data_IF_761578631752
#
_entry.id   IF_761578631752
#
_cell.length_a   1.000
_cell.length_b   1.000
_cell.length_c   1.000
_cell.angle_alpha   90.00
_cell.angle_beta   90.00
_cell.angle_gamma   90.00
#
_symmetry.space_group_name_H-M   'P 1'
#
loop_
_entity.id
_entity.type
_entity.pdbx_description
1 polymer ?
#
# COMPACT_ATOMS: atom_id res chain seq x y z
N UNK A 1 0.73 -23.17 22.99
CA UNK A 1 0.81 -23.86 21.89
C UNK A 1 2.00 -24.09 21.36
N UNK A 2 2.33 -25.29 21.08
CA UNK A 2 3.19 -26.33 20.38
C UNK A 2 3.59 -25.48 18.83
N UNK A 3 4.46 -25.10 19.16
CA UNK A 3 5.21 -24.59 17.15
C UNK A 3 5.54 -25.59 16.24
N UNK A 4 6.09 -27.04 16.72
CA UNK A 4 6.38 -28.18 16.18
C UNK A 4 5.41 -29.11 15.72
N UNK A 5 4.53 -29.31 15.94
CA UNK A 5 3.60 -30.22 15.70
C UNK A 5 2.95 -29.81 14.47
N UNK A 6 3.06 -30.68 13.95
CA UNK A 6 2.25 -30.08 11.70
C UNK A 6 2.82 -28.99 11.40
N UNK A 7 4.79 -28.71 11.46
CA UNK A 7 5.44 -27.48 11.09
C UNK A 7 5.17 -27.61 9.80
N UNK A 8 5.23 -28.91 9.34
CA UNK A 8 5.73 -29.29 7.48
C UNK A 8 4.80 -28.75 6.66
N UNK A 9 3.49 -29.01 7.75
CA UNK A 9 1.59 -28.58 6.76
C UNK A 9 1.06 -27.10 7.69
N UNK A 10 1.90 -26.73 8.23
CA UNK A 10 1.51 -25.24 9.01
C UNK A 10 0.21 -24.31 8.74
N UNK A 11 0.45 -24.46 7.43
CA UNK A 11 0.22 -23.44 5.97
C UNK A 11 -1.53 -23.83 6.24
N UNK A 12 -1.92 -25.10 6.67
CA UNK A 12 -3.24 -26.09 6.11
C UNK A 12 -3.80 -26.37 7.64
N UNK A 13 -2.83 -26.87 8.66
CA UNK A 13 -3.21 -27.28 9.98
C UNK A 13 -2.89 -26.03 10.99
N UNK A 14 -2.32 -25.20 11.12
CA UNK A 14 -2.74 -24.12 12.28
C UNK A 14 -3.51 -23.73 11.72
N UNK A 15 -4.32 -22.79 12.71
CA UNK A 15 -5.05 -21.67 12.94
C UNK A 15 -4.31 -20.12 12.76
N UNK A 16 -4.93 -19.46 12.51
CA UNK A 16 -4.69 -18.56 12.38
C UNK A 16 -3.63 -17.75 13.72
N UNK A 17 -4.49 -17.76 15.17
CA UNK A 17 -3.87 -17.72 15.89
C UNK A 17 -2.62 -18.43 16.46
N UNK A 18 -2.58 -19.86 16.05
CA UNK A 18 -1.51 -20.32 16.45
C UNK A 18 -0.19 -19.86 15.37
N UNK A 19 -0.65 -19.70 14.27
CA UNK A 19 0.37 -19.08 13.38
C UNK A 19 1.03 -17.71 13.84
N UNK A 20 0.28 -16.52 13.88
CA UNK A 20 0.18 -15.86 14.80
C UNK A 20 1.12 -15.25 15.81
N UNK A 21 1.02 -16.44 16.73
CA UNK A 21 1.89 -16.91 17.63
C UNK A 21 3.10 -17.00 17.83
N UNK A 22 2.98 -18.33 17.29
CA UNK A 22 3.91 -18.93 16.78
C UNK A 22 5.46 -18.49 15.91
N UNK A 23 5.02 -17.70 15.49
CA UNK A 23 5.73 -16.58 14.03
C UNK A 23 6.14 -15.80 14.87
N UNK A 24 5.73 -15.00 15.62
CA UNK A 24 5.98 -13.62 16.70
C UNK A 24 6.86 -14.31 17.90
N UNK A 25 6.64 -15.51 18.58
CA UNK A 25 7.53 -15.49 19.81
C UNK A 25 8.63 -16.64 19.40
N UNK A 26 8.16 -17.40 18.79
CA UNK A 26 9.12 -18.30 18.21
C UNK A 26 9.77 -18.85 17.01
N UNK A 27 9.37 -17.73 15.76
CA UNK A 27 9.83 -17.75 15.02
C UNK A 27 9.83 -18.64 14.15
N UNK A 28 8.78 -19.58 14.13
CA UNK A 28 8.30 -20.71 13.56
C UNK A 28 6.76 -20.93 13.15
N UNK A 29 6.78 -21.40 11.63
CA UNK A 29 5.09 -21.35 10.83
C UNK A 29 5.00 -19.98 10.48
N UNK A 30 6.22 -18.94 10.42
CA UNK A 30 6.04 -17.98 9.21
C UNK A 30 4.90 -18.07 7.90
N UNK A 31 4.33 -17.49 7.66
CA UNK A 31 4.59 -17.62 5.93
C UNK A 31 5.59 -16.76 6.11
N UNK A 32 5.95 -17.25 4.20
CA UNK A 32 7.39 -16.36 3.83
C UNK A 32 6.51 -14.89 3.89
N UNK A 33 7.78 -13.99 4.03
CA UNK A 33 7.48 -12.72 3.51
C UNK A 33 7.18 -12.95 2.32
N UNK A 34 5.58 -12.49 1.49
CA UNK A 34 5.19 -12.57 0.70
C UNK A 34 6.54 -11.34 -0.21
N UNK A 35 7.22 -11.84 -0.70
CA UNK A 35 8.20 -10.54 -1.41
C UNK A 35 7.04 -10.39 -2.99
N UNK A 36 6.41 -9.40 -2.59
CA UNK A 36 5.72 -8.99 -3.78
C UNK A 36 6.96 -8.31 -4.67
N UNK A 37 6.44 -9.13 -6.02
CA UNK A 37 7.71 -8.97 -7.04
C UNK A 37 7.06 -7.42 -8.24
N UNK A 38 7.62 -6.61 -8.24
CA UNK A 38 6.68 -5.34 -8.95
C UNK A 38 7.14 -5.42 -10.00
N UNK A 39 8.10 -6.03 -10.68
CA UNK A 39 8.28 -6.60 -12.19
C UNK A 39 7.36 -7.24 -12.42
N UNK A 40 7.38 -8.44 -12.02
CA UNK A 40 6.46 -9.43 -12.64
C UNK A 40 4.86 -9.59 -12.69
N UNK A 41 4.53 -9.11 -14.18
CA UNK A 41 3.43 -9.14 -14.69
C UNK A 41 2.95 -7.69 -14.66
N UNK A 42 4.04 -6.73 -14.64
CA UNK A 42 3.72 -5.33 -14.78
C UNK A 42 3.33 -4.74 -15.99
N UNK A 43 3.47 -5.20 -17.29
CA UNK A 43 2.60 -4.97 -17.77
C UNK A 43 1.16 -4.57 -17.95
N UNK A 44 1.09 -5.54 -17.49
CA UNK A 44 -1.00 -6.16 -16.95
C UNK A 44 -1.11 -5.72 -15.56
N UNK A 45 -0.55 -5.30 -14.55
CA UNK A 45 -0.58 -4.85 -13.25
C UNK A 45 -1.95 -4.41 -12.77
N UNK A 46 -3.02 -3.55 -13.65
CA UNK A 46 -3.53 -3.22 -13.25
C UNK A 46 -4.96 -3.95 -13.23
N UNK A 47 -4.99 -5.21 -13.92
CA UNK A 47 -5.88 -6.31 -14.31
C UNK A 47 -5.41 -7.15 -13.26
N UNK A 48 -4.18 -7.28 -13.51
CA UNK A 48 -3.42 -8.60 -12.90
C UNK A 48 -3.39 -8.93 -11.77
N UNK A 49 -2.87 -7.60 -11.27
CA UNK A 49 -2.53 -7.69 -9.48
C UNK A 49 -3.21 -7.42 -8.63
N UNK A 50 -3.07 -8.50 -7.55
CA UNK A 50 -3.88 -8.28 -6.11
C UNK A 50 -3.87 -6.55 -5.55
N UNK A 51 -5.31 -6.24 -5.25
CA UNK A 51 -4.79 -5.23 -4.22
C UNK A 51 -4.17 -4.98 -3.48
N UNK A 52 -3.69 -5.98 -2.77
CA UNK A 52 -2.41 -5.72 -1.77
C UNK A 52 -1.09 -5.75 -2.90
N UNK A 53 -0.99 -6.09 -3.69
CA UNK A 53 0.21 -6.02 -4.18
C UNK A 53 0.48 -5.28 -5.08
N UNK A 54 -0.78 -4.36 -5.50
CA UNK A 54 -0.40 -3.23 -6.07
C UNK A 54 -0.02 -2.10 -5.10
N UNK A 55 -0.54 -2.07 -3.51
CA UNK A 55 -0.79 -1.49 -2.31
C UNK A 55 0.50 -1.20 -2.18
N UNK A 56 1.26 -2.81 -1.89
CA UNK A 56 2.57 -2.78 -1.79
C UNK A 56 4.10 -2.31 -2.47
N UNK A 57 3.78 -2.64 -3.64
CA UNK A 57 4.52 -2.16 -4.95
C UNK A 57 4.70 -0.59 -5.00
N UNK A 58 3.45 0.20 -5.12
CA UNK A 58 3.22 1.63 -4.69
C UNK A 58 3.95 2.17 -3.53
N UNK A 59 3.73 1.80 -2.33
CA UNK A 59 4.63 2.25 -1.20
C UNK A 59 5.82 1.55 -1.23
N UNK A 60 6.42 0.97 -1.72
CA UNK A 60 7.91 -0.25 -1.72
C UNK A 60 8.48 0.41 -2.36
N UNK A 61 8.04 0.67 -3.96
CA UNK A 61 8.84 0.29 -5.03
C UNK A 61 7.59 1.56 -6.38
N UNK A 62 7.07 2.47 -5.71
CA UNK A 62 6.49 3.33 -6.64
C UNK A 62 5.72 2.96 -7.91
N UNK A 63 5.22 1.78 -7.99
CA UNK A 63 5.18 0.89 -9.44
C UNK A 63 3.66 -0.08 -8.90
N UNK A 64 2.15 0.23 -9.91
CA UNK A 64 1.15 -0.27 -9.62
C UNK A 64 0.48 0.03 -9.09
N UNK A 65 0.68 2.03 -8.62
CA UNK A 65 -0.38 2.67 -8.29
C UNK A 65 -1.51 3.19 -9.04
N UNK A 66 -2.75 2.79 -8.47
CA UNK A 66 -3.53 3.19 -9.27
C UNK A 66 -3.69 4.94 -9.80
N UNK A 67 -3.49 5.19 -10.80
CA UNK A 67 -3.39 7.13 -10.90
C UNK A 67 -5.11 7.25 -10.78
N UNK A 68 -5.70 7.09 -9.82
CA UNK A 68 -6.83 7.95 -9.52
C UNK A 68 -6.54 9.15 -8.20
N UNK A 69 -4.98 9.37 -8.68
CA UNK A 69 -4.80 10.35 -7.55
C UNK A 69 -4.47 11.56 -7.66
N UNK A 70 -4.21 11.82 -9.21
CA UNK A 70 -4.12 13.67 -9.23
C UNK A 70 -4.83 13.40 -11.00
N UNK A 71 -5.30 12.64 -11.27
CA UNK A 71 -5.84 13.36 -12.95
C UNK A 71 -6.85 14.44 -13.29
N UNK A 72 -7.32 15.28 -12.04
CA UNK A 72 -8.15 16.28 -11.96
C UNK A 72 -8.33 17.28 -10.76
N UNK A 73 -7.41 17.30 -10.15
CA UNK A 73 -7.04 18.28 -9.66
C UNK A 73 -7.14 19.41 -10.12
N UNK A 74 -8.32 19.88 -10.90
CA UNK A 74 -8.51 22.02 -10.85
C UNK A 74 -8.00 22.75 -10.38
N UNK A 75 -6.49 23.38 -10.31
CA UNK A 75 -5.77 24.29 -9.28
C UNK A 75 -6.43 25.60 -9.36
N UNK A 76 -7.23 26.04 -10.37
CA UNK A 76 -7.78 27.57 -10.54
C UNK A 76 -9.53 27.87 -9.84
N UNK A 77 -10.28 26.01 -9.93
CA UNK A 77 -11.36 26.13 -9.55
C UNK A 77 -11.21 26.12 -7.50
N UNK A 78 -12.12 27.45 -7.53
CA UNK A 78 -12.81 27.52 -5.91
C UNK A 78 -11.53 27.56 -5.37
N UNK A 79 -10.15 28.52 -5.65
CA UNK A 79 -8.90 29.00 -5.46
C UNK A 79 -9.10 30.21 -4.37
N UNK A 80 -10.22 31.20 -4.86
CA UNK A 80 -10.30 31.84 -3.09
C UNK A 80 -10.84 31.25 -2.01
N UNK A 81 -10.48 29.64 -1.89
CA UNK A 81 -11.35 28.85 -0.76
C UNK A 81 -10.56 27.92 -0.62
N UNK A 82 -9.22 27.81 -1.30
CA UNK A 82 -7.93 26.85 -1.46
C UNK A 82 -7.72 26.10 -0.08
N UNK A 83 -7.66 27.17 1.11
CA UNK A 83 -7.54 26.08 1.89
C UNK A 83 -8.81 25.24 2.53
N UNK A 84 -9.64 24.96 1.72
CA UNK A 84 -10.76 23.87 2.13
C UNK A 84 -10.59 23.02 1.49
N UNK A 85 -9.82 22.82 0.09
CA UNK A 85 -9.21 21.82 -0.88
C UNK A 85 -8.99 20.68 0.19
N UNK A 86 -9.64 19.30 -0.12
CA UNK A 86 -8.72 18.25 0.66
C UNK A 86 -7.60 18.40 0.13
N UNK A 87 -6.54 18.06 1.22
CA UNK A 87 -5.12 17.95 1.24
C UNK A 87 -4.49 17.18 0.57
N UNK A 88 -4.93 16.54 -0.29
CA UNK A 88 -4.56 15.81 -1.09
C UNK A 88 -4.39 16.92 -2.58
N UNK A 89 -5.26 17.66 -2.55
CA UNK A 89 -5.63 18.47 -3.43
C UNK A 89 -4.67 19.75 -3.29
N UNK A 90 -4.78 20.11 -2.63
CA UNK A 90 -3.54 20.93 -1.93
C UNK A 90 -1.86 20.86 -2.21
N UNK A 91 -1.80 19.92 -1.37
CA UNK A 91 -0.09 19.03 -1.74
C UNK A 91 0.18 18.98 -3.60
N UNK A 92 -1.38 18.20 -4.36
CA UNK A 92 -1.27 17.67 -5.64
C UNK A 92 -0.85 19.74 -6.34
N UNK A 93 -1.31 20.48 -6.37
CA UNK A 93 -1.56 22.00 -6.49
C UNK A 93 -0.05 22.88 -6.20
N UNK A 94 0.32 22.24 -4.81
CA UNK A 94 1.66 23.18 -4.61
C UNK A 94 2.56 22.52 -4.96
N UNK A 95 2.66 21.16 -5.75
CA UNK A 95 3.87 20.42 -6.10
C UNK A 95 4.04 21.16 -7.53
N UNK A 96 2.72 20.85 -8.12
CA UNK A 96 3.06 20.72 -9.30
C UNK A 96 2.81 22.42 -10.25
N UNK A 97 1.84 22.88 -9.48
CA UNK A 97 1.85 24.37 -10.16
C UNK A 97 2.34 25.48 -8.97
N UNK A 98 2.67 25.52 -7.83
CA UNK A 98 3.19 26.29 -6.92
C UNK A 98 1.99 26.94 -5.92
N UNK A 99 0.67 26.54 -6.37
CA UNK A 99 -0.27 27.11 -5.76
C UNK A 99 -0.81 26.46 -4.84
N UNK A 100 -1.69 26.83 -3.69
CA UNK A 100 -2.59 26.31 -2.45
C UNK A 100 -1.35 25.19 -1.41
N UNK A 101 -0.50 25.65 -1.35
CA UNK A 101 1.08 25.15 -0.41
C UNK A 101 0.15 25.57 1.28
N UNK A 102 -0.31 25.01 2.06
CA UNK A 102 -0.50 25.19 3.27
C UNK A 102 0.62 25.28 4.06
N UNK A 103 1.30 26.32 4.30
CA UNK A 103 2.13 26.81 4.96
C UNK A 103 2.98 25.99 5.57
N UNK A 104 4.37 25.35 5.81
CA UNK A 104 5.09 24.67 6.68
C UNK A 104 5.18 25.09 7.70
N UNK A 105 4.30 25.09 8.68
CA UNK A 105 4.89 25.46 10.10
C UNK A 105 5.73 24.28 10.57
#
# INVERSE_FOLDING_TARGET
YDCNEGIADFARIWDASKKAWCCRHKHRGCAPAVKYDCDSGYATWERTWTVFKKAWCCQHRSKGCEEKDGADFDCTSGYENWRRWPERKQVWCCRHYGRACADEA
#
